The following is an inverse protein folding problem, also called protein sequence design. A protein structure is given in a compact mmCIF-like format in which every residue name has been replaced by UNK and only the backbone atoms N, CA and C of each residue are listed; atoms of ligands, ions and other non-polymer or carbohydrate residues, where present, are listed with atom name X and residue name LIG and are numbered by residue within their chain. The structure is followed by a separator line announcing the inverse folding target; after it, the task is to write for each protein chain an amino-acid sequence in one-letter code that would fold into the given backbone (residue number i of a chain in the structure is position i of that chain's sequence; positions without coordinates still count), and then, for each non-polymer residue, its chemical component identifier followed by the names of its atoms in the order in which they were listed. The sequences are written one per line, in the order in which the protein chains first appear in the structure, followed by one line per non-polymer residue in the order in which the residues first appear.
data_IF_735125327361
#
_entry.id   IF_735125327361
#
_cell.length_a   1.000
_cell.length_b   1.000
_cell.length_c   1.000
_cell.angle_alpha   90.00
_cell.angle_beta   90.00
_cell.angle_gamma   90.00
#
_symmetry.space_group_name_H-M   'P 1'
#
loop_
_entity.id
_entity.type
_entity.pdbx_description
1 polymer ?
#
# COMPACT_ATOMS: atom_id res chain seq x y z
N UNK A 1 37.61 -26.24 -33.85
CA UNK A 1 36.56 -25.69 -33.83
C UNK A 1 35.50 -25.80 -33.08
N UNK A 2 35.57 -24.99 -32.12
CA UNK A 2 34.69 -25.15 -31.18
C UNK A 2 33.55 -24.08 -31.30
N UNK A 3 32.13 -24.83 -31.76
CA UNK A 3 31.30 -23.81 -32.22
C UNK A 3 30.51 -22.91 -31.33
N UNK A 4 30.88 -21.93 -31.22
CA UNK A 4 29.93 -20.87 -30.74
C UNK A 4 28.70 -21.30 -30.95
N UNK A 5 28.19 -21.85 -29.43
CA UNK A 5 26.35 -21.73 -29.61
C UNK A 5 26.19 -19.98 -29.45
N UNK A 6 24.76 -19.79 -30.18
CA UNK A 6 24.48 -18.38 -30.46
C UNK A 6 23.52 -18.54 -28.98
N UNK A 7 24.57 -16.39 -28.59
CA UNK A 7 22.99 -16.39 -27.21
C UNK A 7 22.11 -16.60 -27.44
N UNK A 8 21.15 -16.96 -26.43
CA UNK A 8 19.73 -16.98 -26.40
C UNK A 8 18.97 -15.69 -27.33
N UNK A 9 18.50 -15.31 -27.89
CA UNK A 9 17.50 -14.55 -28.57
C UNK A 9 16.91 -14.00 -27.67
N UNK A 10 17.10 -12.34 -27.20
CA UNK A 10 16.57 -12.23 -26.32
C UNK A 10 14.98 -11.65 -26.82
N UNK A 11 14.38 -11.90 -25.69
CA UNK A 11 12.63 -11.91 -26.11
C UNK A 11 12.39 -10.42 -26.48
N UNK A 12 11.13 -10.92 -27.45
CA UNK A 12 10.27 -9.95 -28.00
C UNK A 12 10.01 -8.66 -26.89
N UNK A 13 10.28 -7.07 -26.45
CA UNK A 13 9.38 -6.48 -25.01
C UNK A 13 8.20 -6.45 -25.49
N UNK A 14 7.77 -7.09 -23.97
CA UNK A 14 6.41 -6.94 -23.43
C UNK A 14 5.84 -5.84 -23.81
N UNK A 15 4.32 -5.57 -24.40
CA UNK A 15 3.68 -4.26 -25.11
C UNK A 15 3.14 -3.62 -23.64
N UNK A 16 2.80 -4.36 -22.53
CA UNK A 16 2.12 -3.44 -21.90
C UNK A 16 2.89 -3.90 -20.37
N UNK A 17 3.60 -3.47 -20.40
CA UNK A 17 4.46 -4.41 -18.70
C UNK A 17 3.60 -3.73 -17.63
N UNK A 18 3.44 -3.02 -17.45
CA UNK A 18 2.48 -2.85 -15.64
C UNK A 18 1.19 -3.76 -16.07
N UNK A 19 0.58 -3.98 -17.12
CA UNK A 19 -0.57 -4.55 -17.35
C UNK A 19 -0.28 -6.64 -17.02
N UNK A 20 0.78 -6.63 -17.95
CA UNK A 20 1.36 -8.08 -17.98
C UNK A 20 1.54 -8.41 -16.32
N UNK A 21 2.16 -7.73 -15.97
CA UNK A 21 2.82 -7.85 -14.12
C UNK A 21 1.37 -7.86 -13.20
N UNK A 22 0.74 -6.98 -13.38
CA UNK A 22 -0.29 -7.46 -12.39
C UNK A 22 -1.44 -8.62 -12.83
N UNK A 23 -1.24 -9.23 -14.64
CA UNK A 23 -2.03 -10.34 -14.48
C UNK A 23 -0.91 -11.69 -14.26
N UNK A 24 0.39 -11.43 -14.10
CA UNK A 24 0.83 -12.23 -13.75
C UNK A 24 0.95 -12.47 -12.35
N UNK A 25 0.76 -11.37 -11.60
CA UNK A 25 0.44 -11.49 -9.76
C UNK A 25 -0.52 -11.92 -9.67
N UNK A 26 -1.69 -11.34 -10.17
CA UNK A 26 -3.39 -12.40 -10.11
C UNK A 26 -3.29 -13.57 -10.41
N UNK A 27 -2.60 -14.01 -11.65
CA UNK A 27 -2.59 -15.77 -11.23
C UNK A 27 -1.30 -16.57 -10.81
N UNK A 28 -0.47 -15.61 -9.52
CA UNK A 28 0.27 -16.20 -8.75
C UNK A 28 0.01 -16.12 -7.14
N UNK A 29 -0.79 -15.88 -6.49
CA UNK A 29 -1.03 -15.89 -4.72
C UNK A 29 0.27 -16.01 -4.29
N UNK A 30 0.74 -15.21 -3.15
CA UNK A 30 1.20 -15.67 -2.32
C UNK A 30 0.84 -17.28 -1.41
N UNK A 31 1.20 -17.64 -1.46
CA UNK A 31 1.23 -19.05 -0.73
C UNK A 31 1.29 -18.90 0.74
N UNK A 32 0.85 -19.69 1.89
CA UNK A 32 0.70 -19.53 3.33
C UNK A 32 1.91 -19.55 3.80
N UNK A 33 3.08 -20.49 2.71
CA UNK A 33 4.30 -20.84 3.72
C UNK A 33 5.10 -19.93 3.03
N UNK A 34 4.88 -18.66 2.29
CA UNK A 34 5.70 -17.79 1.88
C UNK A 34 5.52 -16.57 2.70
N UNK A 35 4.32 -16.57 3.66
CA UNK A 35 4.05 -15.88 4.66
C UNK A 35 2.94 -14.64 4.53
N UNK A 36 2.95 -14.00 5.46
CA UNK A 36 1.88 -13.00 5.20
C UNK A 36 2.22 -11.58 4.71
N UNK A 37 3.77 -11.15 4.69
CA UNK A 37 4.72 -10.35 3.61
C UNK A 37 4.30 -10.54 2.92
N UNK A 38 4.12 -11.55 1.95
CA UNK A 38 4.41 -11.75 0.63
C UNK A 38 2.70 -11.47 -0.21
N UNK A 39 2.04 -11.84 0.81
CA UNK A 39 0.62 -11.19 0.54
C UNK A 39 0.35 -10.07 0.37
N UNK A 40 0.81 -9.08 1.32
CA UNK A 40 0.97 -7.66 1.25
C UNK A 40 1.78 -7.16 0.08
N UNK A 41 2.18 -8.07 -0.35
CA UNK A 41 3.19 -7.02 -1.60
C UNK A 41 2.63 -7.76 -3.37
N UNK A 42 1.91 -9.22 -2.74
CA UNK A 42 1.21 -9.23 -4.01
C UNK A 42 -0.28 -8.36 -4.23
N UNK A 43 -0.73 -7.90 -3.28
CA UNK A 43 -1.78 -7.06 -3.04
C UNK A 43 -1.36 -5.72 -4.01
N UNK A 44 0.01 -5.42 -2.57
CA UNK A 44 0.31 -4.22 -3.87
C UNK A 44 0.30 -3.73 -4.75
N UNK A 45 1.40 -5.37 -5.32
CA UNK A 45 1.29 -5.46 -7.05
C UNK A 45 0.44 -4.86 -7.69
N UNK A 46 -0.97 -5.40 -6.96
CA UNK A 46 -2.35 -5.82 -7.57
C UNK A 46 -2.53 -4.15 -7.88
N UNK A 47 -2.48 -3.33 -6.75
CA UNK A 47 -2.65 -2.23 -6.67
C UNK A 47 -2.42 -1.04 -7.35
N UNK A 48 -0.84 -1.12 -7.54
CA UNK A 48 -0.40 -0.59 -8.63
C UNK A 48 -0.51 -0.78 -10.06
N UNK A 49 -0.57 -1.76 -10.57
CA UNK A 49 -1.11 -2.21 -11.79
C UNK A 49 -2.24 -1.88 -12.34
N UNK A 50 -2.87 -1.61 -11.31
CA UNK A 50 -4.44 -1.04 -11.70
C UNK A 50 -5.50 -1.29 -12.60
N UNK A 51 -5.43 -2.37 -13.40
CA UNK A 51 -6.37 -3.34 -14.49
C UNK A 51 -7.29 -3.32 -14.05
N UNK A 52 -8.09 -3.16 -14.81
CA UNK A 52 -9.70 -3.88 -14.98
C UNK A 52 -9.70 -5.39 -14.48
N UNK A 53 -8.98 -5.80 -15.22
CA UNK A 53 -9.00 -7.57 -14.91
C UNK A 53 -8.74 -8.11 -13.98
N UNK A 54 -8.17 -7.08 -13.02
CA UNK A 54 -7.52 -7.83 -11.89
C UNK A 54 -7.97 -7.46 -10.36
N UNK A 55 -8.85 -6.23 -10.94
CA UNK A 55 -9.66 -5.35 -9.50
C UNK A 55 -10.29 -6.28 -8.72
N UNK A 56 -11.02 -7.57 -9.30
CA UNK A 56 -12.19 -8.31 -8.37
C UNK A 56 -10.76 -9.05 -7.95
N UNK A 57 -9.89 -9.53 -8.06
CA UNK A 57 -8.33 -10.29 -7.50
C UNK A 57 -7.73 -9.38 -6.34
N UNK A 58 -7.68 -8.02 -6.33
CA UNK A 58 -7.52 -7.46 -5.80
C UNK A 58 -8.45 -7.02 -4.64
N UNK A 59 -9.51 -7.02 -5.17
CA UNK A 59 -10.44 -7.20 -3.29
C UNK A 59 -10.40 -8.46 -2.71
N UNK A 60 -10.38 -9.61 -3.18
CA UNK A 60 -10.25 -10.96 -2.64
C UNK A 60 -8.87 -10.49 -1.42
N UNK A 61 -7.43 -10.60 -2.16
CA UNK A 61 -6.49 -10.43 -1.91
C UNK A 61 -6.47 -9.24 -0.52
N UNK A 62 -7.34 -8.02 -0.44
CA UNK A 62 -7.34 -7.12 0.47
C UNK A 62 -8.58 -7.86 1.74
N UNK A 63 -9.61 -8.40 1.33
CA UNK A 63 -9.94 -9.10 2.04
C UNK A 63 -9.26 -10.48 3.09
N UNK A 64 -8.61 -11.27 2.13
CA UNK A 64 -7.93 -12.13 3.07
C UNK A 64 -6.75 -11.63 4.08
N UNK A 65 -6.10 -10.41 3.54
CA UNK A 65 -5.80 -9.98 4.30
C UNK A 65 -6.00 -9.26 5.49
N UNK A 66 -7.39 -8.57 5.65
CA UNK A 66 -7.90 -8.06 6.31
C UNK A 66 -8.48 -9.10 7.60
N UNK A 67 -8.38 -10.46 7.14
CA UNK A 67 -9.29 -11.78 7.72
C UNK A 67 -8.14 -12.41 8.24
N UNK A 68 -7.02 -12.28 7.93
CA UNK A 68 -5.79 -12.84 8.49
C UNK A 68 -5.01 -11.69 9.54
N UNK A 69 -4.96 -10.54 9.65
CA UNK A 69 -4.54 -9.54 10.30
C UNK A 69 -4.23 -9.57 11.61
N UNK A 70 -5.62 -9.64 11.92
CA UNK A 70 -4.95 -9.94 13.67
C UNK A 70 -4.04 -11.34 14.14
N UNK A 71 -4.10 -11.89 13.35
CA UNK A 71 -3.24 -13.55 13.35
C UNK A 71 -1.92 -12.65 13.31
N UNK A 72 -1.55 -12.18 12.44
CA UNK A 72 -0.07 -12.41 11.18
C UNK A 72 0.79 -10.39 12.31
N UNK A 73 -0.25 -9.76 12.21
CA UNK A 73 0.48 -8.28 12.54
C UNK A 73 1.11 -8.04 14.12
N UNK A 74 0.01 -8.59 15.33
CA UNK A 74 0.59 -8.50 16.68
C UNK A 74 2.49 -8.49 17.02
N UNK A 75 2.80 -7.63 17.10
CA UNK A 75 4.32 -7.69 16.88
C UNK A 75 5.69 -7.75 16.24
N UNK A 76 4.87 -7.18 14.78
CA UNK A 76 5.50 -7.41 13.87
C UNK A 76 5.30 -5.46 12.92
N UNK A 77 6.60 -4.95 13.77
CA UNK A 77 6.13 -3.73 13.44
C UNK A 77 6.22 -3.11 11.88
N UNK A 78 7.39 -3.92 10.96
CA UNK A 78 7.69 -3.87 9.51
C UNK A 78 6.29 -4.11 8.97
N UNK A 79 5.76 -5.42 9.37
CA UNK A 79 4.20 -6.19 8.59
C UNK A 79 3.38 -5.30 8.51
N UNK A 80 3.13 -4.12 9.91
CA UNK A 80 2.29 -3.43 9.81
C UNK A 80 2.73 -2.06 9.50
N UNK A 81 3.91 -1.54 8.97
CA UNK A 81 4.44 -0.74 7.99
C UNK A 81 4.09 -0.93 6.88
N UNK A 82 4.35 -2.05 6.19
CA UNK A 82 3.64 -2.39 4.67
C UNK A 82 2.33 -2.30 4.41
N UNK A 83 1.75 -3.13 5.29
CA UNK A 83 0.35 -2.92 5.80
C UNK A 83 -0.56 -1.53 5.59
N UNK A 84 0.02 -0.56 6.39
CA UNK A 84 -0.35 0.79 6.09
C UNK A 84 -0.16 1.57 4.97
N UNK A 85 1.00 1.23 4.23
CA UNK A 85 1.49 1.67 3.29
C UNK A 85 0.53 1.37 2.31
N UNK A 86 0.25 -0.02 2.31
CA UNK A 86 -0.99 -0.71 1.16
C UNK A 86 -2.77 0.17 1.62
N UNK A 87 -2.81 0.31 2.49
CA UNK A 87 -4.70 0.46 2.92
C UNK A 87 -4.47 1.95 2.81
N UNK A 88 -3.40 2.78 3.38
CA UNK A 88 -3.84 4.07 3.14
C UNK A 88 -3.21 4.81 1.49
N UNK A 89 -2.87 3.62 0.48
CA UNK A 89 -2.71 3.49 -1.09
C UNK A 89 -4.38 3.40 -1.31
N UNK A 90 -5.06 2.30 -0.59
CA UNK A 90 -6.46 2.07 -0.93
C UNK A 90 -7.56 2.85 -0.59
N UNK A 91 -7.44 3.40 0.46
CA UNK A 91 -7.99 4.82 1.07
C UNK A 91 -8.61 3.76 2.05
N UNK A 92 -8.34 2.50 2.37
CA UNK A 92 -8.73 1.67 3.76
C UNK A 92 -8.42 2.26 4.86
N UNK A 93 -9.10 2.12 5.87
CA UNK A 93 -8.66 2.62 7.33
C UNK A 93 -7.18 2.45 8.04
N UNK A 94 -6.14 2.22 8.12
CA UNK A 94 -5.18 1.92 8.98
C UNK A 94 -5.36 1.19 10.38
N UNK A 95 -6.46 2.44 11.28
CA UNK A 95 -6.65 2.20 12.60
C UNK A 95 -7.31 1.16 12.54
N UNK A 96 -8.00 0.40 11.52
CA UNK A 96 -9.45 -0.43 12.08
C UNK A 96 -8.87 -1.30 10.57
N UNK A 97 -7.93 -2.28 10.28
CA UNK A 97 -7.62 -3.18 9.09
C UNK A 97 -7.91 -4.48 10.08
N UNK A 98 -8.79 -5.08 10.32
CA UNK A 98 -9.66 -6.78 10.27
C UNK A 98 -9.60 -6.59 11.89
N UNK A 99 -9.90 -5.61 12.58
CA UNK A 99 -10.12 -5.08 14.05
C UNK A 99 -8.76 -4.81 14.57
N UNK A 100 -7.39 -4.74 13.42
CA UNK A 100 -6.09 -4.36 14.24
C UNK A 100 -5.97 -2.80 14.10
N UNK A 101 -5.17 -2.33 14.86
CA UNK A 101 -4.77 -0.80 14.59
C UNK A 101 -2.97 -0.51 13.79
N UNK A 102 -3.32 -0.80 13.37
CA UNK A 102 -1.85 -1.14 12.18
C UNK A 102 -0.92 0.12 12.98
N UNK A 103 -1.26 1.69 13.39
CA UNK A 103 -0.57 2.38 13.78
C UNK A 103 -0.12 2.28 14.78
N UNK A 104 -0.88 1.73 16.01
CA UNK A 104 -0.62 1.67 17.02
C UNK A 104 0.60 0.31 17.26
N UNK A 105 0.50 -0.73 16.39
CA UNK A 105 1.17 -1.96 16.39
C UNK A 105 2.39 -1.33 16.23
N UNK A 106 2.69 -0.55 14.83
CA UNK A 106 4.10 0.05 14.15
C UNK A 106 4.51 0.92 15.81
N UNK A 107 3.91 1.99 16.46
CA UNK A 107 4.57 2.35 17.55
C UNK A 107 4.64 1.41 18.82
N UNK A 108 3.91 0.44 18.66
CA UNK A 108 4.26 -0.67 20.11
C UNK A 108 6.07 -1.03 19.72
N UNK A 109 6.55 -1.06 18.12
CA UNK A 109 7.70 -2.06 17.93
C UNK A 109 8.62 -0.42 17.90
N UNK A 110 8.64 0.42 18.63
CA UNK A 110 9.76 1.38 18.15
C UNK A 110 10.21 1.28 19.43
N UNK A 111 11.21 1.19 19.80
CA UNK A 111 11.95 1.18 21.28
C UNK A 111 12.59 2.80 21.83
N UNK A 112 12.86 2.78 22.91
CA UNK A 112 12.54 4.39 23.28
C UNK A 112 14.09 5.13 22.67
N UNK A 113 15.39 4.55 22.12
CA UNK A 113 16.18 4.93 21.42
C UNK A 113 15.88 5.42 19.77
N UNK A 114 14.56 5.23 19.34
CA UNK A 114 14.03 5.08 17.88
C UNK A 114 14.25 3.80 17.35
N UNK A 115 14.96 2.64 17.62
CA UNK A 115 14.78 1.78 17.16
C UNK A 115 13.75 0.60 16.52
N UNK A 116 12.93 0.89 15.46
CA UNK A 116 11.91 0.07 14.47
C UNK A 116 12.29 -1.67 14.53
N UNK A 117 11.61 -2.05 15.58
CA UNK A 117 11.89 -3.95 15.18
C UNK A 117 13.00 -4.15 16.09
N UNK A 118 13.32 -5.39 16.13
CA UNK A 118 14.27 -6.28 16.81
C UNK A 118 15.63 -5.59 15.76
N UNK A 119 15.84 -6.02 14.47
CA UNK A 119 16.86 -6.03 13.78
C UNK A 119 17.08 -4.06 13.09
N UNK A 120 18.17 -3.82 13.70
CA UNK A 120 18.31 -1.82 13.02
C UNK A 120 18.74 -2.79 11.42
N UNK A 121 18.15 -1.70 10.70
CA UNK A 121 18.74 -1.54 9.38
C UNK A 121 17.82 -0.33 9.10
N UNK A 122 18.52 0.47 7.95
CA UNK A 122 17.58 1.62 7.39
C UNK A 122 16.39 1.34 6.44
N UNK A 123 16.16 0.70 6.28
CA UNK A 123 14.88 -0.13 5.21
C UNK A 123 14.15 -0.09 6.87
N UNK A 124 14.01 -0.82 7.03
CA UNK A 124 12.91 -0.67 8.25
C UNK A 124 12.80 0.76 9.12
N UNK A 125 13.68 1.53 9.50
CA UNK A 125 13.59 3.04 9.69
C UNK A 125 12.71 3.44 8.91
N UNK A 126 13.36 3.52 7.56
CA UNK A 126 12.32 5.01 6.43
C UNK A 126 11.13 3.91 6.37
N UNK A 127 11.10 2.50 6.03
CA UNK A 127 9.58 2.09 5.92
C UNK A 127 8.67 2.15 7.03
N UNK A 128 9.25 2.54 8.41
CA UNK A 128 8.29 2.96 9.42
C UNK A 128 7.72 4.82 9.21
N UNK A 129 8.62 5.26 8.81
CA UNK A 129 8.46 6.99 8.72
C UNK A 129 7.21 7.02 7.44
N UNK A 130 7.98 6.45 6.61
CA UNK A 130 6.71 6.46 5.45
C UNK A 130 5.53 6.18 5.93
N UNK A 131 5.11 4.87 6.61
CA UNK A 131 4.44 4.40 6.83
C UNK A 131 3.01 5.46 7.87
N UNK A 132 3.74 6.13 9.06
CA UNK A 132 3.34 7.10 9.45
C UNK A 132 3.34 8.36 9.35
N UNK A 133 3.82 8.91 7.78
CA UNK A 133 3.40 10.07 7.36
C UNK A 133 2.32 9.60 6.64
N UNK A 134 2.09 8.91 5.64
CA UNK A 134 0.99 8.01 5.12
C UNK A 134 0.04 7.93 6.03
N UNK A 135 0.15 7.13 6.93
CA UNK A 135 -1.20 7.47 8.24
C UNK A 135 -1.50 8.56 8.35
N UNK A 136 -1.37 9.68 8.01
CA UNK A 136 -1.33 11.01 8.62
C UNK A 136 -1.20 11.29 10.73
N UNK A 137 0.09 10.30 10.83
CA UNK A 137 0.68 10.43 12.00
C UNK A 137 1.97 11.12 12.34
N UNK A 138 2.13 11.82 13.58
CA UNK A 138 3.42 12.63 13.73
C UNK A 138 4.44 11.14 13.95
N UNK A 139 5.74 11.78 12.96
CA UNK A 139 6.72 10.46 12.96
C UNK A 139 8.07 11.23 14.44
N UNK A 140 8.19 10.39 14.99
CA UNK A 140 9.06 10.46 16.39
C UNK A 140 10.52 11.30 15.92
N UNK A 141 10.58 11.89 16.64
CA UNK A 141 12.29 12.23 16.19
C UNK A 141 12.95 11.39 16.45
N UNK A 142 13.16 10.37 17.53
CA UNK A 142 14.10 9.53 17.78
C UNK A 142 14.09 8.40 16.41
N UNK A 143 13.21 7.93 16.13
CA UNK A 143 13.07 7.25 14.28
C UNK A 143 13.89 7.83 13.31
N UNK A 144 13.46 9.25 13.15
CA UNK A 144 14.47 10.07 12.83
C UNK A 144 16.13 10.27 12.56
N UNK A 145 16.24 10.34 13.59
CA UNK A 145 17.59 10.26 14.52
C UNK A 145 18.17 9.34 13.99
N UNK A 146 17.65 7.93 14.24
CA UNK A 146 18.03 6.81 14.30
C UNK A 146 18.57 6.01 12.74
N UNK A 147 17.52 6.38 11.81
CA UNK A 147 17.66 6.71 10.52
C UNK A 147 18.83 6.97 9.92
N UNK A 148 19.62 8.93 10.78
CA UNK A 148 20.42 9.47 10.08
C UNK A 148 21.70 8.50 10.51
N UNK A 149 21.88 7.57 11.75
CA UNK A 149 22.77 6.94 11.93
C UNK A 149 23.39 5.44 11.28
N UNK A 150 22.44 5.29 10.02
CA UNK A 150 22.85 4.47 9.21
C UNK A 150 23.44 5.11 7.66
N UNK A 151 23.83 6.12 8.21
CA UNK A 151 24.62 6.69 6.79
C UNK A 151 25.85 6.57 6.97
N UNK A 152 26.69 6.00 6.09
CA UNK A 152 28.01 5.30 5.83
C UNK A 152 28.73 7.12 5.18
N UNK A 153 29.95 7.67 5.16
CA UNK A 153 31.28 8.12 4.33
C UNK A 153 30.62 8.48 3.26
N UNK A 154 30.38 7.13 2.33
CA UNK A 154 29.95 7.46 1.21
C UNK A 154 28.59 7.91 1.12
N UNK A 155 28.11 8.06 1.94
CA UNK A 155 26.01 8.58 1.89
C UNK A 155 25.14 7.49 1.62
N UNK A 156 25.84 6.50 1.76
CA UNK A 156 25.08 4.83 1.13
C UNK A 156 24.05 4.72 2.96
N UNK A 157 22.59 4.58 2.94
CA UNK A 157 22.48 3.86 3.93
C UNK A 157 22.31 2.65 3.80
N UNK A 158 22.54 1.72 5.31
CA UNK A 158 22.85 0.44 4.95
C UNK A 158 22.11 -0.95 6.45
N UNK A 159 22.76 -1.42 7.07
CA UNK A 159 22.86 -1.91 8.01
C UNK A 159 24.35 -2.91 8.55
N UNK A 160 24.02 -3.26 9.95
CA UNK A 160 25.36 -4.26 10.40
C UNK A 160 25.32 -4.93 10.21
N UNK A 161 26.17 -6.60 9.41
CA UNK A 161 26.29 -7.18 9.46
C UNK A 161 27.83 -7.84 9.58
N UNK A 162 28.93 -7.71 10.85
CA UNK A 162 29.93 -8.34 11.13
C UNK A 162 30.69 -6.61 10.48
N UNK A 163 30.04 -5.45 10.18
CA UNK A 163 30.69 -4.28 9.71
C UNK A 163 29.29 -3.65 8.83
N UNK A 164 29.72 -2.51 8.13
CA UNK A 164 28.91 -1.77 7.73
C UNK A 164 28.60 -2.12 6.05
N UNK A 165 26.84 -2.49 5.75
CA UNK A 165 26.98 -2.79 4.58
C UNK A 165 26.13 -1.47 3.92
N UNK A 166 26.73 -1.27 3.00
CA UNK A 166 25.38 -0.04 1.59
C UNK A 166 24.96 -0.71 1.25
N UNK A 167 23.36 -0.54 1.21
CA UNK A 167 22.36 -1.03 0.82
C UNK A 167 21.62 0.04 -0.39
N UNK A 168 21.46 -0.62 -1.58
CA UNK A 168 20.97 0.50 -2.72
C UNK A 168 19.26 0.33 -2.08
N UNK A 169 18.42 -0.46 -1.20
CA UNK A 169 17.03 -0.70 -0.94
C UNK A 169 17.06 0.30 0.02
N UNK A 170 18.00 -0.20 0.78
CA UNK A 170 17.64 1.15 1.90
C UNK A 170 17.67 2.53 2.08
N UNK A 171 18.86 2.56 0.55
CA UNK A 171 19.26 4.34 0.77
C UNK A 171 17.92 4.37 -0.10
N UNK A 172 17.52 3.96 -1.21
CA UNK A 172 16.03 4.22 -1.98
C UNK A 172 15.31 4.97 -0.95
N UNK A 173 15.10 3.62 -0.02
CA UNK A 173 13.84 4.51 1.16
C UNK A 173 14.13 5.50 1.95
N UNK A 174 15.48 5.28 2.25
CA UNK A 174 15.97 6.68 2.79
C UNK A 174 15.54 8.40 2.37
N UNK A 175 16.03 8.10 1.27
CA UNK A 175 15.51 9.08 0.28
C UNK A 175 14.13 9.75 0.76
N UNK A 176 13.43 8.62 0.01
CA UNK A 176 11.89 8.81 0.39
C UNK A 176 11.59 9.35 1.92
N UNK A 177 12.00 8.79 2.91
CA UNK A 177 11.62 8.86 4.26
C UNK A 177 11.96 10.12 4.62
N UNK A 178 13.35 10.79 4.28
CA UNK A 178 13.75 12.08 4.51
C UNK A 178 13.09 12.76 3.71
N UNK A 179 12.56 12.76 2.43
CA UNK A 179 12.00 13.62 1.73
C UNK A 179 10.21 14.32 2.03
N UNK A 180 10.09 12.99 2.44
CA UNK A 180 8.67 12.94 3.77
C UNK A 180 8.47 14.06 4.78
N UNK A 181 9.67 13.51 5.81
CA UNK A 181 10.01 14.34 6.68
C UNK A 181 10.33 16.13 6.82
N UNK A 182 11.42 16.32 5.63
CA UNK A 182 11.72 17.39 5.53
C UNK A 182 13.39 17.60 6.13
N UNK A 183 13.88 18.54 6.11
CA UNK A 183 14.96 18.70 6.95
C UNK A 183 16.34 18.31 6.84
N UNK A 184 16.40 17.00 6.13
CA UNK A 184 17.24 16.68 5.55
C UNK A 184 17.92 16.80 4.28
N UNK A 185 18.05 17.69 3.91
CA UNK A 185 18.37 18.03 2.43
C UNK A 185 19.95 17.15 2.12
N UNK A 186 20.99 17.99 2.79
CA UNK A 186 22.20 17.71 2.77
C UNK A 186 22.40 15.77 3.16
N UNK A 187 21.63 15.10 4.07
CA UNK A 187 21.87 13.73 4.01
C UNK A 187 21.54 13.01 2.60
N UNK A 188 20.20 14.01 2.05
CA UNK A 188 19.30 13.16 1.09
C UNK A 188 20.42 13.11 0.01
N UNK A 189 21.46 14.64 -0.16
CA UNK A 189 22.14 14.82 -1.35
C UNK A 189 23.17 14.08 -1.42
N UNK A 190 23.52 13.47 -0.34
CA UNK A 190 24.88 12.40 -0.54
C UNK A 190 24.61 11.10 -0.87
N UNK A 191 23.46 10.94 -0.60
CA UNK A 191 23.00 9.56 -0.35
C UNK A 191 22.14 9.33 -2.51
N UNK A 192 21.81 10.36 -2.80
CA UNK A 192 21.91 10.50 -4.44
C UNK A 192 22.87 10.93 -5.07
N UNK A 193 23.80 11.27 -4.71
CA UNK A 193 25.48 11.47 -4.96
C UNK A 193 26.15 9.70 -4.99
N UNK A 194 25.93 9.24 -4.18
CA UNK A 194 26.30 7.73 -3.93
C UNK A 194 25.43 6.93 -5.03
N UNK A 195 24.10 6.88 -4.94
CA UNK A 195 23.07 6.66 -6.04
C UNK A 195 23.60 6.36 -7.27
N UNK A 196 24.21 7.99 -7.81
CA UNK A 196 24.56 8.15 -9.07
C UNK A 196 25.69 7.74 -9.39
N UNK A 197 27.00 7.47 -8.43
CA UNK A 197 27.80 6.67 -8.65
C UNK A 197 28.19 4.98 -8.39
N UNK A 198 26.95 4.94 -8.05
CA UNK A 198 27.03 3.10 -8.04
C UNK A 198 25.77 2.56 -9.27
N UNK A 199 25.27 3.34 -9.57
CA UNK A 199 24.39 3.38 -11.11
C UNK A 199 25.39 2.37 -12.29
N UNK A 200 25.39 1.13 -12.70
CA UNK A 200 25.80 0.44 -13.47
C UNK A 200 25.66 1.12 -15.05
N UNK A 201 26.82 0.74 -15.74
CA UNK A 201 26.79 1.06 -17.44
C UNK A 201 25.92 1.16 -18.06
N UNK A 202 24.54 0.05 -17.58
CA UNK A 202 23.51 -0.87 -18.03
C UNK A 202 22.66 -0.15 -17.51
N UNK A 203 22.35 0.79 -16.35
CA UNK A 203 21.65 1.15 -15.59
C UNK A 203 20.79 1.18 -14.47
N UNK A 204 21.58 -0.29 -14.20
CA UNK A 204 20.88 -1.12 -12.83
C UNK A 204 21.44 -0.73 -11.78
N UNK A 205 21.32 -0.70 -10.43
CA UNK A 205 21.97 -0.80 -9.08
C UNK A 205 22.45 -2.39 -8.83
N UNK A 206 23.18 -2.74 -8.89
CA UNK A 206 23.91 -4.13 -8.43
C UNK A 206 23.46 -4.89 -7.30
N UNK A 207 23.04 -5.59 -6.75
CA UNK A 207 22.67 -5.84 -5.27
C UNK A 207 22.61 -7.81 -5.73
N UNK A 208 21.36 -8.09 -4.45
CA UNK A 208 21.63 -9.58 -3.97
C UNK A 208 20.08 -9.69 -5.14
N UNK A 209 19.08 -8.86 -5.62
CA UNK A 209 18.01 -8.63 -6.33
C UNK A 209 18.03 -7.19 -7.12
N UNK A 210 18.76 -7.23 -8.63
CA UNK A 210 19.40 -6.28 -9.32
C UNK A 210 17.83 -5.49 -9.75
N UNK A 211 16.83 -6.54 -9.80
CA UNK A 211 15.59 -5.75 -10.28
C UNK A 211 14.80 -5.02 -8.91
N UNK A 212 14.75 -5.75 -7.70
CA UNK A 212 14.28 -5.14 -6.61
C UNK A 212 15.15 -3.70 -6.44
N UNK A 213 16.11 -3.41 -6.01
CA UNK A 213 17.29 -2.00 -5.98
C UNK A 213 16.88 -1.04 -7.40
N UNK A 214 16.87 -1.71 -8.64
CA UNK A 214 17.04 -0.57 -9.54
C UNK A 214 15.69 -0.29 -9.44
N UNK A 215 14.26 -1.23 -9.12
CA UNK A 215 12.54 0.05 -8.86
C UNK A 215 12.70 0.52 -7.99
N UNK A 216 13.74 0.35 -6.84
CA UNK A 216 13.07 0.91 -5.11
C UNK A 216 13.88 2.36 -5.95
N UNK A 217 15.49 2.24 -6.29
CA UNK A 217 16.33 3.48 -6.42
C UNK A 217 15.62 4.39 -7.10
N UNK A 218 15.34 3.93 -8.60
CA UNK A 218 14.99 5.06 -9.42
C UNK A 218 13.21 5.69 -9.50
N UNK A 219 12.76 4.50 -8.63
CA UNK A 219 11.43 5.46 -7.96
C UNK A 219 12.00 6.43 -7.03
N UNK A 220 12.68 6.20 -6.04
CA UNK A 220 12.87 6.69 -4.94
C UNK A 220 13.36 8.54 -5.54
N UNK A 221 13.52 8.62 -6.58
CA UNK A 221 14.09 9.96 -7.93
C UNK A 221 13.01 10.74 -7.58
N UNK A 222 12.02 10.00 -8.18
CA UNK A 222 10.45 10.64 -8.61
C UNK A 222 10.07 11.68 -7.45
N UNK A 223 10.34 10.77 -6.08
CA UNK A 223 10.01 11.68 -4.29
C UNK A 223 10.63 12.80 -4.21
N UNK A 224 11.86 13.40 -4.97
CA UNK A 224 12.93 14.55 -4.78
C UNK A 224 12.24 15.78 -5.31
N UNK A 225 12.14 16.68 -4.83
CA UNK A 225 11.70 18.30 -5.45
C UNK A 225 12.16 17.85 -7.32
N UNK A 226 11.11 19.08 -7.92
CA UNK A 226 11.25 18.81 -9.55
C UNK A 226 13.23 19.45 -9.40
N UNK A 227 13.89 20.20 -8.74
CA UNK A 227 14.70 20.97 -8.85
C UNK A 227 16.10 19.76 -8.63
N UNK A 228 15.64 19.02 -7.83
CA UNK A 228 16.73 18.04 -7.23
C UNK A 228 16.45 16.77 -8.45
N UNK A 229 15.17 16.40 -8.85
CA UNK A 229 14.61 15.96 -9.93
C UNK A 229 15.75 15.65 -11.27
N UNK A 230 15.33 16.83 -11.48
CA UNK A 230 16.16 17.33 -13.33
C UNK A 230 17.25 17.04 -13.38
N UNK A 231 18.42 16.63 -13.07
CA UNK A 231 19.50 16.28 -13.27
C UNK A 231 19.55 14.47 -13.00
N UNK A 232 18.17 13.96 -12.22
CA UNK A 232 18.46 12.45 -12.42
C UNK A 232 17.52 12.16 -13.35
N UNK A 233 16.65 12.88 -14.33
CA UNK A 233 16.16 12.20 -15.43
C UNK A 233 16.97 11.15 -15.96
N UNK A 234 18.05 11.73 -16.40
CA UNK A 234 19.11 10.43 -17.48
C UNK A 234 19.03 9.20 -16.59
N UNK A 235 20.08 9.36 -14.98
CA UNK A 235 19.25 7.73 -14.74
C UNK A 235 18.15 7.06 -14.27
N UNK A 236 17.17 7.82 -13.98
CA UNK A 236 15.69 7.12 -13.96
C UNK A 236 15.59 6.92 -15.53
N UNK A 237 15.96 7.47 -16.78
CA UNK A 237 15.18 7.08 -17.71
C UNK A 237 15.71 5.57 -17.98
N UNK A 238 16.99 6.01 -17.74
CA UNK A 238 17.96 4.47 -18.25
C UNK A 238 17.66 3.41 -17.33
N UNK A 239 17.75 3.43 -16.05
CA UNK A 239 17.13 2.32 -15.13
C UNK A 239 15.70 1.75 -15.38
N UNK A 240 14.57 2.52 -16.11
CA UNK A 240 13.49 2.30 -16.78
C UNK A 240 13.59 1.73 -17.83
N UNK A 241 14.44 1.96 -18.78
CA UNK A 241 14.40 1.39 -20.03
C UNK A 241 15.30 -0.06 -19.65
N UNK A 242 16.31 -0.41 -18.59
CA UNK A 242 16.85 -1.77 -18.55
C UNK A 242 15.82 -2.31 -17.93
N UNK A 243 15.01 -1.85 -17.03
CA UNK A 243 13.88 -2.75 -16.05
C UNK A 243 13.16 -3.34 -16.87
N UNK A 244 12.30 -2.42 -18.48
CA UNK A 244 11.46 -3.16 -19.20
C UNK A 244 12.16 -4.13 -20.06
N UNK A 245 13.74 -4.38 -19.89
CA UNK A 245 14.11 -5.63 -20.91
C UNK A 245 14.31 -7.06 -19.97
N UNK A 246 13.97 -6.83 -18.76
CA UNK A 246 13.97 -7.70 -17.58
C UNK A 246 12.20 -8.75 -17.51
N UNK A 247 11.71 -7.79 -18.10
CA UNK A 247 9.97 -8.67 -17.68
C UNK A 247 9.76 -10.02 -18.70
N UNK A 248 9.64 -10.90 -18.34
CA UNK A 248 9.84 -12.14 -19.02
C UNK A 248 8.42 -12.09 -19.34
N UNK A 249 8.67 -13.56 -20.39
CA UNK A 249 7.25 -13.23 -21.54
C UNK A 249 6.20 -13.80 -20.65
N UNK A 250 5.95 -14.35 -19.57
CA UNK A 250 4.29 -14.69 -18.84
C UNK A 250 4.23 -13.63 -17.86
N UNK A 251 4.86 -11.88 -17.80
CA UNK A 251 4.71 -11.11 -17.41
C UNK A 251 5.49 -10.68 -16.16
N UNK A 252 5.74 -11.40 -15.76
CA UNK A 252 6.56 -11.65 -14.50
C UNK A 252 8.01 -10.52 -14.88
N UNK A 253 8.75 -10.64 -13.16
CA UNK A 253 10.24 -10.36 -13.32
C UNK A 253 10.82 -11.08 -12.29
N UNK A 254 11.95 -11.74 -12.85
CA UNK A 254 12.89 -12.38 -12.22
C UNK A 254 13.87 -11.80 -11.06
N UNK A 255 14.50 -12.23 -9.82
CA UNK A 255 14.88 -12.10 -8.89
C UNK A 255 16.56 -11.49 -9.69
N UNK A 256 16.85 -12.34 -10.30
CA UNK A 256 18.59 -12.30 -10.85
C UNK A 256 18.58 -11.87 -12.06
N UNK A 257 20.06 -11.47 -12.95
CA UNK A 257 20.17 -10.63 -14.29
C UNK A 257 19.71 -11.85 -15.16
N UNK A 258 19.82 -13.18 -14.94
CA UNK A 258 19.59 -13.91 -15.69
C UNK A 258 18.74 -14.67 -15.45
N UNK A 259 17.88 -14.83 -14.70
CA UNK A 259 16.69 -15.47 -14.31
C UNK A 259 15.96 -15.55 -15.57
N UNK A 260 15.40 -16.81 -15.21
CA UNK A 260 14.26 -17.29 -16.40
C UNK A 260 12.92 -17.44 -15.66
N UNK A 261 12.59 -17.45 -14.44
CA UNK A 261 11.49 -17.74 -13.52
C UNK A 261 11.69 -16.52 -12.82
N UNK A 262 9.82 -15.82 -12.71
CA UNK A 262 9.57 -15.19 -12.02
C UNK A 262 9.61 -15.05 -10.96
N UNK A 263 9.99 -13.68 -9.94
CA UNK A 263 9.91 -13.46 -8.84
C UNK A 263 8.43 -12.56 -8.45
N UNK A 264 7.83 -13.24 -6.91
CA UNK A 264 7.09 -12.19 -6.47
C UNK A 264 7.43 -10.83 -6.23
N UNK A 265 8.39 -10.65 -5.32
CA UNK A 265 9.11 -9.69 -4.65
C UNK A 265 9.78 -8.46 -6.18
N UNK A 266 10.52 -9.17 -7.10
CA UNK A 266 10.25 -8.30 -7.88
C UNK A 266 9.48 -7.61 -9.12
N UNK A 267 8.28 -8.67 -8.91
CA UNK A 267 7.26 -8.50 -9.85
C UNK A 267 6.28 -6.84 -9.46
N UNK A 268 6.57 -7.25 -7.84
CA UNK A 268 5.84 -6.33 -7.07
C UNK A 268 6.50 -4.59 -7.17
N UNK A 269 8.10 -5.07 -6.83
CA UNK A 269 8.95 -3.38 -6.81
C UNK A 269 9.01 -3.27 -7.81
N UNK A 270 9.15 -3.84 -9.25
CA UNK A 270 9.20 -3.08 -10.52
C UNK A 270 7.92 -2.41 -10.99
N UNK A 271 6.89 -2.60 -10.11
CA UNK A 271 6.06 -1.96 -10.53
C UNK A 271 5.64 -0.26 -10.41
N UNK A 272 6.42 -0.07 -9.23
CA UNK A 272 6.71 0.96 -8.50
C UNK A 272 7.43 1.69 -9.67
N UNK A 273 8.37 1.70 -10.34
CA UNK A 273 9.23 2.36 -11.46
C UNK A 273 8.31 2.17 -12.53
N UNK A 274 7.52 1.15 -13.07
CA UNK A 274 6.71 1.19 -14.29
C UNK A 274 5.75 2.12 -14.16
N UNK A 275 5.33 2.46 -12.94
CA UNK A 275 4.07 3.04 -12.79
C UNK A 275 4.64 4.77 -12.30
N UNK A 276 5.65 4.72 -12.00
CA UNK A 276 6.51 6.26 -12.07
C UNK A 276 6.04 6.47 -10.56
N UNK A 277 5.56 6.09 -9.52
CA UNK A 277 5.56 5.98 -8.43
C UNK A 277 6.72 5.38 -7.39
N UNK A 278 6.38 5.95 -6.21
CA UNK A 278 6.68 5.10 -4.85
C UNK A 278 6.40 4.40 -3.85
N UNK A 279 6.77 3.73 -3.02
CA UNK A 279 6.26 3.71 -1.61
C UNK A 279 5.84 4.60 -0.68
N UNK A 280 6.06 6.03 -1.14
CA UNK A 280 5.67 7.15 -0.62
C UNK A 280 4.39 7.68 -1.20
N UNK A 281 4.48 7.44 -2.33
CA UNK A 281 3.41 8.52 -3.13
C UNK A 281 2.66 7.36 -4.10
N UNK A 282 2.24 6.47 -3.77
CA UNK A 282 1.28 5.98 -4.65
C UNK A 282 -0.16 5.88 -4.24
N UNK A 283 -1.01 5.59 -4.87
CA UNK A 283 -2.60 5.63 -4.11
C UNK A 283 -2.83 5.41 -5.57
N UNK A 284 -4.19 4.43 -4.86
CA UNK A 284 -4.90 3.57 -6.14
C UNK A 284 -6.47 4.67 -6.36
N UNK A 285 -6.41 4.75 -7.61
CA UNK A 285 -7.49 5.45 -7.99
C UNK A 285 -9.24 5.08 -8.15
N UNK A 286 -10.13 5.40 -7.32
CA UNK A 286 -11.20 4.78 -7.00
C UNK A 286 -12.03 5.38 -8.24
N UNK A 287 -12.67 4.57 -8.20
CA UNK A 287 -14.17 4.17 -9.51
C UNK A 287 -15.24 4.43 -8.37
N UNK A 288 -16.67 5.32 -9.31
CA UNK A 288 -17.98 5.57 -8.93
C UNK A 288 -18.50 3.80 -8.76
N UNK A 289 -19.18 3.49 -8.11
CA UNK A 289 -20.05 2.45 -8.19
C UNK A 289 -21.44 3.01 -9.18
N UNK A 290 -21.65 1.56 -9.73
CA UNK A 290 -22.25 1.88 -11.14
C UNK A 290 -23.58 1.50 -10.97
N UNK A 291 -24.28 0.94 -9.98
CA UNK A 291 -25.61 0.71 -9.07
C UNK A 291 -25.01 1.39 -7.52
N UNK A 292 -26.78 1.96 -7.23
CA UNK A 292 -26.23 2.79 -5.57
C UNK A 292 -27.65 2.76 -5.14
N UNK A 293 -28.55 2.36 -4.73
CA UNK A 293 -29.65 1.99 -4.19
C UNK A 293 -30.16 2.59 -3.36
N UNK A 294 -31.35 3.25 -2.93
CA UNK A 294 -31.23 4.02 -1.59
C UNK A 294 -32.06 3.39 -0.49
N UNK A 295 -31.86 3.22 0.56
CA UNK A 295 -32.01 2.20 1.88
C UNK A 295 -33.64 2.87 2.37
N UNK A 296 -34.29 1.91 2.54
CA UNK A 296 -35.75 2.12 3.16
C UNK A 296 -36.06 1.23 4.07
N UNK A 297 -36.78 1.98 4.82
CA UNK A 297 -37.18 1.94 6.74
C UNK A 297 -38.46 1.12 6.14
N UNK A 298 -38.81 -0.34 6.70
CA UNK A 298 -39.82 -1.05 6.48
C UNK A 298 -40.44 -1.32 8.32
N UNK A 299 -41.63 -1.80 8.27
CA UNK A 299 -42.25 -2.10 9.33
C UNK A 299 -43.00 -0.27 10.10
N UNK A 300 -43.67 -0.35 10.86
CA UNK A 300 -44.72 0.49 11.60
C UNK A 300 -44.38 1.30 12.55
N UNK A 301 -43.77 2.71 12.57
CA UNK A 301 -42.62 3.68 13.53
C UNK A 301 -43.89 3.49 14.67
N UNK A 302 -44.00 2.70 15.71
CA UNK A 302 -44.53 3.01 16.45
C UNK A 302 -44.16 2.46 17.76
N UNK A 303 -43.94 3.74 18.91
CA UNK A 303 -43.34 2.64 20.37
C UNK A 303 -43.45 1.23 20.76
N UNK A 304 -42.75 0.76 20.47
CA UNK A 304 -42.64 -0.43 21.26
C UNK A 304 -42.33 -1.71 19.85
N UNK A 305 -42.50 -0.95 18.08
CA UNK A 305 -42.51 -1.99 17.33
C UNK A 305 -41.00 -2.11 16.96
N UNK A 306 -40.84 -2.80 15.89
CA UNK A 306 -39.44 -3.20 15.44
C UNK A 306 -39.37 -2.57 14.06
N UNK A 307 -38.25 -1.35 13.67
CA UNK A 307 -37.95 -0.91 12.50
C UNK A 307 -36.72 -1.79 11.27
N UNK A 308 -37.16 -2.33 10.34
CA UNK A 308 -35.89 -2.93 9.72
C UNK A 308 -35.63 -2.25 8.43
N UNK A 309 -34.30 -1.78 8.24
CA UNK A 309 -33.27 -0.74 6.95
C UNK A 309 -33.49 -2.55 6.12
N UNK A 310 -34.06 -2.18 5.07
CA UNK A 310 -33.28 -2.49 3.37
C UNK A 310 -32.52 -2.13 2.77
N UNK A 311 -31.35 -1.71 3.10
CA UNK A 311 -30.15 -1.33 2.00
C UNK A 311 -30.32 -1.32 1.09
N UNK A 312 -30.98 -2.07 0.37
CA UNK A 312 -30.48 -2.11 -1.09
C UNK A 312 -29.12 -2.57 -1.27
N UNK A 313 -29.04 -3.20 -3.25
CA UNK A 313 -28.01 -3.66 -3.65
C UNK A 313 -27.00 -2.17 -4.45
N UNK A 314 -25.58 -2.64 -4.07
CA UNK A 314 -24.40 -1.65 -4.81
C UNK A 314 -24.01 -2.68 -6.41
N UNK A 315 -23.45 -2.21 -7.15
CA UNK A 315 -22.68 -2.84 -8.01
C UNK A 315 -21.42 -2.10 -8.37
N UNK A 316 -19.85 -2.90 -7.96
CA UNK A 316 -20.06 -4.26 -7.39
C UNK A 316 -20.73 -4.15 -5.81
N UNK A 317 -21.06 -5.57 -5.47
CA UNK A 317 -20.90 -5.65 -3.60
C UNK A 317 -20.63 -5.15 -2.84
N UNK A 318 -21.23 -4.67 -1.94
CA UNK A 318 -20.41 -3.55 -0.96
C UNK A 318 -20.48 -4.24 0.57
N UNK A 319 -19.57 -3.56 1.16
CA UNK A 319 -19.50 -3.81 2.46
C UNK A 319 -20.32 -2.46 3.09
N UNK A 320 -21.49 -2.63 4.30
CA UNK A 320 -21.87 -1.40 4.58
C UNK A 320 -21.86 -1.49 6.21
N UNK A 321 -22.04 -0.12 6.67
CA UNK A 321 -22.19 0.53 7.98
C UNK A 321 -23.80 1.36 8.29
N UNK A 322 -24.52 0.70 9.35
CA UNK A 322 -25.97 0.97 9.43
C UNK A 322 -25.81 2.15 10.62
N UNK A 323 -26.22 3.11 10.35
CA UNK A 323 -26.80 4.11 11.54
C UNK A 323 -28.19 5.08 11.74
N UNK A 324 -29.06 4.85 13.05
CA UNK A 324 -30.29 5.25 13.02
C UNK A 324 -30.00 6.77 13.36
N UNK A 325 -31.39 7.17 12.45
CA UNK A 325 -30.72 8.64 13.34
C UNK A 325 -32.21 9.52 13.48
N UNK A 326 -32.13 10.15 14.85
CA UNK A 326 -33.69 11.06 15.35
C UNK A 326 -33.37 12.37 14.88
N UNK A 327 -34.74 12.87 14.51
CA UNK A 327 -34.42 14.00 13.62
C UNK A 327 -33.14 14.95 12.93
N UNK A 328 -32.46 13.47 12.21
CA UNK A 328 -31.43 14.03 11.74
C UNK A 328 -29.79 13.66 12.54
N UNK A 329 -30.34 13.88 13.55
CA UNK A 329 -29.02 13.12 14.85
C UNK A 329 -28.61 11.27 14.90
N UNK A 330 -27.48 11.40 15.20
CA UNK A 330 -27.41 9.75 15.13
C UNK A 330 -28.03 9.64 17.12
N UNK A 331 -28.62 8.40 16.73
CA UNK A 331 -28.51 7.81 17.90
C UNK A 331 -27.70 6.53 18.39
N UNK A 332 -27.10 7.39 19.55
CA UNK A 332 -25.94 6.33 20.19
C UNK A 332 -26.43 4.97 20.18
N UNK A 333 -25.04 4.14 19.56
CA UNK A 333 -25.32 2.30 19.25
C UNK A 333 -26.57 1.70 18.32
N UNK A 334 -26.98 2.97 17.59
CA UNK A 334 -28.19 2.29 16.98
C UNK A 334 -27.75 2.04 15.64
N UNK A 335 -26.85 1.09 15.43
CA UNK A 335 -25.93 0.15 14.15
C UNK A 335 -26.47 -0.54 13.84
N UNK A 336 -27.56 -1.63 14.44
CA UNK A 336 -28.08 -2.73 13.59
C UNK A 336 -28.71 -2.44 12.11
N UNK A 337 -29.38 -3.67 11.92
CA UNK A 337 -30.32 -3.51 10.63
C UNK A 337 -31.39 -3.42 11.31
N UNK A 338 -32.14 -3.49 12.57
CA UNK A 338 -33.15 -3.24 13.30
C UNK A 338 -33.37 -2.26 14.52
N UNK A 339 -34.39 -1.72 14.52
CA UNK A 339 -34.43 -0.56 15.86
C UNK A 339 -35.74 -0.69 16.35
N UNK A 340 -35.64 -1.15 17.53
CA UNK A 340 -36.76 -0.60 18.13
C UNK A 340 -37.30 0.57 18.42
N UNK A 341 -38.32 0.95 17.99
CA UNK A 341 -39.03 2.39 18.20
C UNK A 341 -39.27 2.79 19.73
N UNK A 342 -38.33 3.74 19.93
CA UNK A 342 -38.76 4.07 21.78
C UNK A 342 -39.55 5.39 21.69
N UNK A 343 -40.17 5.32 23.46
CA UNK A 343 -40.57 6.28 23.65
C UNK A 343 -39.76 8.03 23.33
N UNK A 344 -38.62 8.23 23.39
CA UNK A 344 -37.84 9.08 22.90
C UNK A 344 -37.75 9.46 21.21
N UNK A 345 -38.56 8.67 20.94
CA UNK A 345 -38.85 8.74 18.98
C UNK A 345 -40.29 9.13 18.89
N UNK A 346 -41.09 9.14 19.91
CA UNK A 346 -42.78 9.85 19.11
C UNK A 346 -42.63 10.90 18.79
N UNK A 347 -43.47 11.30 17.73
CA UNK A 347 -43.73 12.67 16.93
C UNK A 347 -42.66 12.94 15.77
N UNK A 348 -40.98 12.18 16.14
CA UNK A 348 -40.12 12.55 15.79
C UNK A 348 -39.55 11.91 14.26
N UNK A 349 -39.07 12.54 13.18
CA UNK A 349 -38.45 11.69 12.31
C UNK A 349 -37.64 10.68 12.18
N UNK A 350 -37.59 9.04 12.30
CA UNK A 350 -36.88 7.91 11.96
C UNK A 350 -36.03 8.33 10.91
N UNK A 351 -34.84 8.08 10.64
CA UNK A 351 -34.27 8.14 9.08
C UNK A 351 -33.18 7.05 9.63
N UNK A 352 -32.67 6.55 8.34
CA UNK A 352 -31.18 5.51 8.26
C UNK A 352 -30.27 5.86 7.41
N UNK A 353 -29.06 6.02 7.91
CA UNK A 353 -27.53 6.29 7.56
C UNK A 353 -27.30 5.14 7.03
N UNK A 354 -27.06 5.01 5.67
CA UNK A 354 -26.08 3.49 5.17
C UNK A 354 -24.70 4.20 4.66
N UNK A 355 -24.17 3.50 4.86
CA UNK A 355 -22.55 3.75 3.98
C UNK A 355 -22.01 2.75 3.67
N UNK A 356 -21.86 2.59 2.38
CA UNK A 356 -21.55 1.34 1.93
C UNK A 356 -19.97 1.74 0.92
N UNK A 357 -18.99 0.76 1.10
CA UNK A 357 -17.70 0.39 1.00
C UNK A 357 -17.36 -0.54 -0.16
N UNK A 358 -16.44 -0.53 -0.53
CA UNK A 358 -15.90 -1.21 -1.94
C UNK A 358 -14.39 -1.21 -1.79
N UNK A 359 -13.50 -2.01 -1.85
CA UNK A 359 -12.20 -1.47 -2.24
C UNK A 359 -11.96 -1.14 -3.69
N UNK A 360 -11.00 -0.02 -4.06
CA UNK A 360 -10.82 0.63 -5.45
C UNK A 360 -12.10 1.34 -5.51
N UNK A 361 -13.23 1.88 -5.05
CA UNK A 361 -14.34 2.78 -5.06
C UNK A 361 -15.13 3.95 -4.22
N UNK A 362 -15.25 4.91 -4.61
CA UNK A 362 -15.53 5.80 -3.44
C UNK A 362 -16.97 5.44 -2.83
N UNK A 363 -17.02 5.82 -1.47
CA UNK A 363 -17.71 5.57 -0.71
C UNK A 363 -18.73 6.39 -0.99
N UNK A 364 -19.95 5.82 -0.66
CA UNK A 364 -21.04 6.32 -0.92
C UNK A 364 -22.12 6.18 0.37
N UNK A 365 -22.41 7.69 0.90
CA UNK A 365 -23.95 7.29 1.64
C UNK A 365 -24.66 7.50 1.30
N UNK A 366 -26.16 7.03 1.61
CA UNK A 366 -27.22 7.11 1.51
C UNK A 366 -28.32 7.63 2.99
N UNK A 367 -29.32 8.15 3.07
CA UNK A 367 -29.96 8.83 4.00
C UNK A 367 -31.19 7.84 3.77
N UNK A 368 -32.06 7.48 3.81
CA UNK A 368 -33.72 6.83 3.96
C UNK A 368 -34.79 8.03 3.94
N UNK A 369 -35.41 7.89 3.03
CA UNK A 369 -36.91 8.65 3.80
C UNK A 369 -37.48 8.83 5.51
N UNK A 370 -37.41 9.46 5.80
CA UNK A 370 -38.01 10.19 7.13
C UNK A 370 -39.41 9.08 7.36
N UNK A 371 -39.63 8.35 8.08
CA UNK A 371 -41.07 7.88 8.83
C UNK A 371 -40.92 8.77 10.38
N UNK A 372 -42.09 9.29 10.70
CA UNK A 372 -42.96 9.68 11.99
C UNK A 372 -42.75 8.32 12.84
N UNK A 373 -42.31 8.36 14.00
CA UNK A 373 -42.93 7.82 14.77
C UNK A 373 -44.22 8.19 15.92
N UNK A 374 -44.91 7.28 16.10
CA UNK A 374 -46.19 7.50 16.65
C UNK A 374 -46.17 6.57 17.62
N UNK A 375 -46.97 7.24 18.80
CA UNK A 375 -46.92 6.58 20.09
C UNK A 375 -47.88 5.45 19.87
#
# INVERSE_FOLDING_TARGET
MLGLVPAPAQAAPVTKPVAAAGTWLAAHPASADDGYSYQIYNATGLALAHTKSTADELRTRVADLRAGAAAAVPGKPGTAASLIVLAKALHVSAKDFGGVNLVNELRAGISADGQVGAYGSAYGQAMAIIALKRAGAGVPAAVVTKLLTFQDASGAFGYEYGGFVADPDSTALAIQALNLVGGNKAVVAKAITWAKSTQTAAGYWDSWSPIDSTALMASAFKTSSKKTFKPLAASYTKAYRWLKTKQLADGGFPATLTGTTSDQMATYDALYLLTGTSMSTFTYKLSPFTKKAQPKIVGKAKVGNTLTVKTGATKPASTLTIQWLRRGRPIVGATAATYTVTAADAGRYLRVKVTYSQVGYKTVVKISAGKKAHQ
#
